data_IF_456716177334
#
_entry.id   IF_456716177334
#
_cell.length_a   1.000
_cell.length_b   1.000
_cell.length_c   1.000
_cell.angle_alpha   90.00
_cell.angle_beta   90.00
_cell.angle_gamma   90.00
#
_symmetry.space_group_name_H-M   'P 1'
#
loop_
_entity.id
_entity.type
_entity.pdbx_description
1 polymer ?
#
# COMPACT_ATOMS: atom_id res chain seq x y z
N UNK A 1 53.36 22.01 -19.16
CA UNK A 1 53.24 22.22 -17.39
C UNK A 1 52.10 23.09 -17.29
N UNK A 2 52.16 22.73 -15.79
CA UNK A 2 50.79 23.41 -15.11
C UNK A 2 48.81 23.41 -15.98
N UNK A 3 48.23 23.08 -14.65
CA UNK A 3 47.97 22.54 -13.47
C UNK A 3 46.61 21.63 -13.33
N UNK A 4 46.68 21.28 -12.24
CA UNK A 4 45.74 20.32 -11.64
C UNK A 4 44.32 21.17 -11.09
N UNK A 5 43.26 20.10 -11.15
CA UNK A 5 42.26 19.70 -9.44
C UNK A 5 40.80 21.17 -9.67
N UNK A 6 39.94 20.98 -10.23
CA UNK A 6 38.74 20.69 -9.63
C UNK A 6 37.60 20.02 -10.68
N UNK A 7 36.85 18.52 -10.46
CA UNK A 7 36.46 18.77 -8.79
C UNK A 7 35.40 17.67 -8.88
N UNK A 8 34.80 17.37 -7.90
CA UNK A 8 33.56 16.40 -7.70
C UNK A 8 32.87 17.16 -6.41
N UNK A 9 31.59 16.68 -6.14
CA UNK A 9 30.91 15.67 -6.80
C UNK A 9 29.54 16.25 -6.81
N UNK A 10 28.50 15.67 -7.89
CA UNK A 10 26.96 15.76 -8.11
C UNK A 10 26.36 14.35 -8.33
N UNK A 11 26.05 13.62 -6.82
CA UNK A 11 25.73 12.73 -6.70
C UNK A 11 24.19 13.57 -6.43
N UNK A 12 23.52 13.83 -7.39
CA UNK A 12 22.15 14.49 -7.03
C UNK A 12 21.32 13.53 -6.31
N UNK A 13 20.46 12.65 -5.63
CA UNK A 13 19.71 11.76 -5.32
C UNK A 13 18.58 12.83 -6.07
N UNK A 14 18.25 12.12 -7.03
CA UNK A 14 17.21 12.26 -7.99
C UNK A 14 15.72 12.77 -7.45
N UNK A 15 15.70 13.93 -6.81
CA UNK A 15 14.46 14.53 -6.03
C UNK A 15 13.44 13.64 -6.26
N UNK A 16 12.78 13.05 -5.39
CA UNK A 16 11.27 12.23 -5.71
C UNK A 16 10.49 12.70 -6.99
N UNK A 17 9.87 12.38 -7.82
CA UNK A 17 9.43 12.97 -9.16
C UNK A 17 7.95 13.83 -8.51
N UNK A 18 7.73 14.99 -8.58
CA UNK A 18 6.87 16.01 -8.82
C UNK A 18 5.42 15.20 -9.24
N UNK A 19 4.79 14.26 -8.25
CA UNK A 19 3.54 13.73 -8.82
C UNK A 19 2.71 14.86 -10.25
N UNK A 20 2.68 14.49 -11.39
CA UNK A 20 1.73 15.11 -12.09
C UNK A 20 0.06 15.69 -11.86
N UNK A 21 0.12 16.16 -12.59
CA UNK A 21 -1.75 16.50 -12.34
C UNK A 21 -2.52 15.60 -12.22
N UNK A 22 -2.41 14.41 -13.25
CA UNK A 22 -2.84 12.97 -13.64
C UNK A 22 -2.91 11.89 -12.30
N UNK A 23 -1.78 12.19 -11.92
CA UNK A 23 -1.29 11.38 -10.38
C UNK A 23 -1.98 12.13 -9.27
N UNK A 24 -1.84 13.42 -9.25
CA UNK A 24 -2.50 14.00 -8.12
C UNK A 24 -4.02 13.34 -7.98
N UNK A 25 -4.61 13.69 -9.07
CA UNK A 25 -6.06 13.11 -9.20
C UNK A 25 -6.21 11.85 -8.84
N UNK A 26 -5.39 10.62 -9.46
CA UNK A 26 -5.54 9.34 -9.40
C UNK A 26 -5.22 9.42 -8.18
N UNK A 27 -4.06 9.97 -6.95
CA UNK A 27 -4.21 9.49 -5.51
C UNK A 27 -5.75 10.22 -5.40
N UNK A 28 -6.12 11.07 -5.68
CA UNK A 28 -7.14 11.80 -4.42
C UNK A 28 -8.06 10.46 -4.74
N UNK A 29 -8.41 10.78 -6.07
CA UNK A 29 -9.82 9.17 -6.54
C UNK A 29 -9.21 8.34 -5.65
N UNK A 30 -8.17 7.28 -5.78
CA UNK A 30 -7.61 6.40 -5.05
C UNK A 30 -8.11 6.33 -3.05
N UNK A 31 -8.03 7.37 -2.57
CA UNK A 31 -8.05 7.89 -1.28
C UNK A 31 -9.59 8.07 -1.72
N UNK A 32 -10.29 8.43 -2.09
CA UNK A 32 -11.97 8.25 -2.17
C UNK A 32 -12.09 7.11 -2.00
N UNK A 33 -11.96 6.10 -3.08
CA UNK A 33 -12.34 4.65 -3.08
C UNK A 33 -12.04 4.09 -2.21
N UNK A 34 -10.62 4.18 -1.51
CA UNK A 34 -10.53 4.05 -0.20
C UNK A 34 -11.38 3.89 0.91
N UNK A 35 -11.71 5.23 1.47
CA UNK A 35 -12.72 5.82 2.67
C UNK A 35 -13.80 5.00 2.00
N UNK A 36 -14.70 4.73 0.94
CA UNK A 36 -16.02 4.14 0.72
C UNK A 36 -15.93 2.91 0.84
N UNK A 37 -14.69 2.01 0.72
CA UNK A 37 -14.38 0.65 1.16
C UNK A 37 -14.31 0.64 2.37
N UNK A 38 -13.45 1.47 2.94
CA UNK A 38 -13.50 1.38 4.78
C UNK A 38 -15.03 1.19 5.52
N UNK A 39 -16.09 2.40 4.75
CA UNK A 39 -17.20 2.41 5.12
C UNK A 39 -18.19 1.49 4.74
N UNK A 40 -17.93 0.94 3.65
CA UNK A 40 -18.52 -0.33 3.78
C UNK A 40 -18.49 -1.31 4.34
N UNK A 41 -17.11 -1.51 4.79
CA UNK A 41 -16.42 -2.57 5.49
C UNK A 41 -17.23 -2.41 6.91
N UNK A 42 -16.90 -1.13 7.47
CA UNK A 42 -17.84 -1.09 8.52
C UNK A 42 -19.28 -1.38 8.86
N UNK A 43 -19.83 -1.02 8.07
CA UNK A 43 -20.79 -1.26 7.58
C UNK A 43 -21.56 -3.11 8.22
N UNK A 44 -20.55 -4.06 7.03
CA UNK A 44 -20.50 -4.95 7.18
C UNK A 44 -20.18 -5.79 8.77
N UNK A 45 -19.10 -5.09 8.92
CA UNK A 45 -18.55 -5.33 10.38
C UNK A 45 -19.73 -5.35 11.29
N UNK A 46 -20.71 -4.31 10.95
CA UNK A 46 -21.99 -4.33 12.02
C UNK A 46 -22.73 -4.98 12.44
N UNK A 47 -23.15 -5.53 10.72
CA UNK A 47 -24.59 -6.77 11.00
C UNK A 47 -24.09 -8.00 11.81
N UNK A 48 -23.30 -8.14 12.38
CA UNK A 48 -23.15 -9.15 13.33
C UNK A 48 -23.53 -8.50 14.54
N UNK A 49 -24.45 -9.42 14.88
CA UNK A 49 -25.49 -9.35 16.53
C UNK A 49 -26.59 -8.46 16.31
N UNK A 50 -26.74 -7.72 15.03
CA UNK A 50 -28.04 -7.01 14.85
C UNK A 50 -29.17 -7.77 14.66
N UNK A 51 -30.38 -7.11 14.72
CA UNK A 51 -31.51 -7.82 14.17
C UNK A 51 -32.13 -7.81 12.78
N UNK A 52 -32.69 -8.48 12.34
CA UNK A 52 -33.22 -8.85 11.05
C UNK A 52 -33.62 -7.46 10.05
N UNK A 53 -34.22 -6.85 10.77
CA UNK A 53 -34.76 -5.66 10.54
C UNK A 53 -33.36 -4.50 10.43
N UNK A 54 -32.79 -4.35 11.10
CA UNK A 54 -31.41 -3.43 11.07
C UNK A 54 -30.67 -3.98 10.51
N UNK A 55 -30.48 -4.97 10.01
CA UNK A 55 -29.55 -5.77 9.05
C UNK A 55 -30.17 -5.77 7.57
N UNK A 56 -31.52 -5.62 7.65
CA UNK A 56 -32.03 -5.13 5.94
C UNK A 56 -32.09 -3.46 5.45
N UNK A 57 -32.06 -2.66 6.86
CA UNK A 57 -31.87 -1.38 6.89
C UNK A 57 -30.77 -1.04 6.44
N UNK A 58 -29.35 -1.50 6.72
CA UNK A 58 -28.16 -1.49 6.39
C UNK A 58 -27.66 -2.34 5.20
N UNK A 59 -28.15 -3.16 4.55
CA UNK A 59 -28.18 -3.66 3.40
C UNK A 59 -28.49 -2.61 2.30
N UNK A 60 -29.68 -2.11 2.52
CA UNK A 60 -29.85 -1.08 1.69
C UNK A 60 -28.95 0.13 1.23
N UNK A 61 -28.17 0.60 2.44
CA UNK A 61 -27.27 1.79 2.48
C UNK A 61 -26.03 1.00 1.77
N UNK A 62 -25.90 -0.48 2.10
CA UNK A 62 -24.67 -0.98 1.01
C UNK A 62 -24.86 -0.78 -0.28
N UNK A 63 -26.29 -1.05 -0.82
CA UNK A 63 -25.97 -0.89 -1.52
C UNK A 63 -26.18 0.27 -2.57
N UNK A 64 -26.32 0.88 -1.84
CA UNK A 64 -26.57 2.74 -2.59
C UNK A 64 -25.19 3.03 -2.34
N UNK A 65 -24.08 2.94 -1.57
CA UNK A 65 -22.93 3.19 -1.29
C UNK A 65 -21.80 2.13 -2.58
N UNK A 66 -22.48 0.85 -2.31
CA UNK A 66 -21.82 0.24 -3.41
C UNK A 66 -21.99 0.62 -5.09
N UNK A 67 -23.01 1.37 -5.70
CA UNK A 67 -23.56 1.90 -6.29
C UNK A 67 -22.92 2.97 -6.73
N UNK A 68 -23.03 3.82 -5.74
CA UNK A 68 -22.03 5.36 -5.72
C UNK A 68 -20.16 4.79 -5.70
N UNK A 69 -19.82 3.75 -5.97
CA UNK A 69 -18.84 3.11 -5.61
C UNK A 69 -18.23 2.76 -6.92
N UNK A 70 -19.28 2.56 -7.50
CA UNK A 70 -19.12 1.71 -8.86
C UNK A 70 -19.18 2.86 -9.66
N UNK A 71 -20.07 3.81 -9.65
CA UNK A 71 -19.98 5.22 -10.59
C UNK A 71 -18.53 5.45 -10.12
N UNK A 72 -17.99 5.87 -9.22
CA UNK A 72 -16.46 6.25 -8.56
C UNK A 72 -15.51 5.50 -9.46
N UNK A 73 -15.69 4.11 -9.76
CA UNK A 73 -14.55 3.58 -10.52
C UNK A 73 -14.48 3.44 -12.11
N UNK A 74 -16.05 4.23 -12.48
CA UNK A 74 -16.17 3.47 -14.00
C UNK A 74 -15.11 4.31 -14.78
N UNK A 75 -13.98 5.81 -14.24
CA UNK A 75 -13.16 6.50 -14.99
C UNK A 75 -12.01 5.29 -15.24
N UNK A 76 -11.63 4.50 -14.05
CA UNK A 76 -10.57 3.62 -14.02
C UNK A 76 -10.82 2.33 -14.33
N UNK A 77 -12.24 1.53 -15.26
CA UNK A 77 -12.08 1.04 -15.38
C UNK A 77 -12.41 1.10 -17.05
N UNK A 78 -12.63 2.54 -17.34
CA UNK A 78 -12.75 2.49 -18.82
C UNK A 78 -11.15 3.34 -19.30
N UNK A 79 -10.11 3.50 -18.09
CA UNK A 79 -8.79 3.69 -18.35
C UNK A 79 -7.80 2.83 -18.59
N UNK A 80 -8.43 1.68 -17.72
CA UNK A 80 -7.96 0.12 -17.85
C UNK A 80 -8.02 -0.51 -19.06
N UNK A 81 -7.95 -0.22 -20.46
CA UNK A 81 -7.65 -1.07 -21.30
C UNK A 81 -6.50 -1.68 -21.30
N UNK A 82 -6.41 -2.83 -22.41
CA UNK A 82 -6.01 -4.04 -22.09
C UNK A 82 -4.47 -4.04 -21.92
N UNK A 83 -3.89 -2.90 -21.12
CA UNK A 83 -2.14 -2.99 -20.84
C UNK A 83 -2.35 -2.44 -19.01
N UNK A 84 -3.28 -2.15 -18.48
CA UNK A 84 -3.41 -2.35 -16.98
C UNK A 84 -3.21 -4.01 -16.42
N UNK A 85 -2.75 -3.87 -15.57
CA UNK A 85 -2.10 -5.23 -14.89
C UNK A 85 -3.37 -5.81 -14.60
N UNK A 86 -3.36 -6.71 -15.15
CA UNK A 86 -4.70 -7.64 -14.23
C UNK A 86 -4.90 -7.65 -12.27
N UNK A 87 -6.11 -8.20 -11.97
CA UNK A 87 -6.22 -8.09 -10.49
C UNK A 87 -6.08 -9.74 -9.91
N UNK A 88 -5.68 -10.57 -11.19
CA UNK A 88 -4.63 -11.28 -10.68
C UNK A 88 -3.07 -10.93 -10.65
N UNK A 89 -2.45 -10.60 -11.31
CA UNK A 89 -1.23 -10.28 -11.27
C UNK A 89 -0.76 -9.20 -10.22
N UNK A 90 -1.91 -8.22 -9.74
CA UNK A 90 -1.87 -7.63 -8.59
C UNK A 90 -2.06 -8.24 -7.12
N UNK A 91 -2.70 -9.23 -7.15
CA UNK A 91 -2.55 -10.64 -6.12
C UNK A 91 -1.44 -11.42 -5.94
N UNK A 92 -0.80 -11.45 -7.46
CA UNK A 92 0.47 -12.41 -7.18
C UNK A 92 1.48 -11.50 -6.74
N UNK A 93 1.74 -9.96 -7.28
CA UNK A 93 2.78 -9.34 -6.75
C UNK A 93 2.50 -9.48 -5.09
N UNK A 94 1.44 -8.90 -4.78
CA UNK A 94 1.25 -8.31 -3.22
C UNK A 94 1.04 -9.64 -2.32
N UNK A 95 1.05 -10.31 -3.15
CA UNK A 95 1.44 -11.81 -2.10
C UNK A 95 3.21 -12.38 -2.17
N UNK A 96 3.66 -12.39 -3.66
CA UNK A 96 4.91 -12.07 -3.52
C UNK A 96 5.96 -10.63 -2.62
N UNK A 97 5.86 -9.74 -2.29
CA UNK A 97 6.25 -8.85 -1.32
C UNK A 97 5.39 -9.00 -0.11
N UNK A 98 4.42 -10.18 0.21
CA UNK A 98 4.56 -10.09 1.77
C UNK A 98 5.15 -11.31 2.18
N UNK A 99 5.65 -12.38 1.01
CA UNK A 99 6.66 -13.74 1.05
C UNK A 99 7.37 -12.70 1.82
N UNK A 100 8.03 -11.63 0.67
CA UNK A 100 9.38 -11.02 0.67
C UNK A 100 9.64 -10.45 2.20
N UNK A 101 8.89 -9.68 2.57
CA UNK A 101 8.52 -8.95 4.15
C UNK A 101 8.62 -9.85 5.08
N UNK A 102 8.45 -10.88 4.76
CA UNK A 102 8.27 -12.18 6.01
C UNK A 102 10.01 -12.70 6.05
N UNK A 103 10.36 -13.08 4.93
CA UNK A 103 11.89 -13.58 5.08
C UNK A 103 12.98 -12.76 5.39
N UNK A 104 12.27 -11.11 4.49
CA UNK A 104 13.00 -9.90 5.59
C UNK A 104 13.17 -9.76 7.24
N UNK A 105 12.03 -10.22 7.74
CA UNK A 105 11.72 -10.19 8.95
C UNK A 105 13.16 -11.63 9.57
N UNK A 106 12.64 -12.42 9.01
CA UNK A 106 13.60 -13.62 9.85
C UNK A 106 14.92 -13.72 9.55
N UNK A 107 15.30 -12.64 8.75
CA UNK A 107 17.06 -12.37 8.31
C UNK A 107 17.05 -11.52 9.16
N UNK A 108 16.39 -10.52 9.53
CA UNK A 108 16.49 -9.39 11.19
C UNK A 108 16.75 -10.08 12.04
N UNK A 109 16.30 -10.83 12.11
CA UNK A 109 15.96 -11.49 13.17
C UNK A 109 17.02 -12.98 13.54
N UNK A 110 17.71 -13.34 12.49
CA UNK A 110 18.84 -14.21 12.54
C UNK A 110 19.96 -13.53 12.36
N UNK A 111 20.17 -12.26 11.86
CA UNK A 111 21.37 -11.23 12.06
C UNK A 111 21.34 -10.73 13.74
N UNK A 112 20.13 -10.34 13.81
CA UNK A 112 20.16 -9.74 15.59
C UNK A 112 20.84 -10.85 16.39
N UNK A 113 20.47 -12.09 15.82
CA UNK A 113 20.65 -13.56 17.14
C UNK A 113 22.60 -13.27 17.19
N UNK A 114 22.83 -13.49 15.31
CA UNK A 114 24.22 -13.60 15.86
C UNK A 114 24.73 -12.66 15.87
N UNK A 115 24.39 -11.58 16.52
CA UNK A 115 25.31 -9.89 16.90
C UNK A 115 25.07 -10.22 18.36
N UNK A 116 23.52 -11.07 19.12
CA UNK A 116 23.80 -10.81 20.53
C UNK A 116 24.50 -12.42 20.75
N UNK A 117 24.74 -13.06 20.21
CA UNK A 117 25.68 -14.25 20.24
C UNK A 117 27.02 -14.21 19.92
N UNK A 118 27.51 -12.99 19.00
CA UNK A 118 28.67 -12.46 19.04
C UNK A 118 29.48 -11.75 20.24
N UNK A 119 28.41 -11.66 20.82
CA UNK A 119 28.83 -9.59 21.65
C UNK A 119 29.67 -10.88 23.07
N UNK A 120 30.88 -10.23 23.13
CA UNK A 120 31.67 -10.94 24.16
C UNK A 120 31.07 -10.72 25.50
N UNK A 121 30.91 -11.57 26.42
CA UNK A 121 30.73 -11.77 28.02
C UNK A 121 31.02 -10.21 28.16
N UNK A 122 30.66 -8.88 28.49
CA UNK A 122 31.60 -8.39 29.21
C UNK A 122 31.77 -8.43 30.11
N UNK A 123 32.68 -8.67 30.96
CA UNK A 123 32.55 -8.86 32.91
C UNK A 123 31.96 -8.20 33.48
N UNK A 124 30.91 -8.46 33.94
CA UNK A 124 30.91 -7.50 35.60
C UNK A 124 31.63 -6.80 36.07
N UNK A 125 31.79 -5.56 36.55
CA UNK A 125 33.05 -5.18 37.27
C UNK A 125 32.13 -4.65 38.27
#
# INVERSE_FOLDING_TARGET
MSQASVGQPSNLLPLRPVPSPQEERAVRAAKKVRRQLSLLQGYADLMEGLSPQQNLQILQVIAEKTAELTLSLRPFIAAAGSSSPTIAEYRTARSRNRQLMGEYRLLLKSLRRRLDDARPALPQA
#
